data_IF_562353666572
#
_entry.id   IF_562353666572
#
_cell.length_a   1.000
_cell.length_b   1.000
_cell.length_c   1.000
_cell.angle_alpha   90.00
_cell.angle_beta   90.00
_cell.angle_gamma   90.00
#
_symmetry.space_group_name_H-M   'P 1'
#
loop_
_entity.id
_entity.type
_entity.pdbx_description
1 polymer ?
#
# COMPACT_ATOMS: atom_id res chain seq x y z
N UNK A 1 -34.72 6.02 39.93
CA UNK A 1 -33.53 5.74 40.28
C UNK A 1 -32.40 5.22 38.94
N UNK A 2 -33.16 5.12 37.76
CA UNK A 2 -32.40 4.83 36.44
C UNK A 2 -31.53 5.19 35.32
N UNK A 3 -31.57 6.79 35.91
CA UNK A 3 -30.69 7.50 35.40
C UNK A 3 -28.87 7.26 35.94
N UNK A 4 -29.30 6.85 37.23
CA UNK A 4 -27.34 7.08 37.42
C UNK A 4 -26.79 5.94 37.28
N UNK A 5 -27.65 4.44 37.05
CA UNK A 5 -27.31 3.06 36.38
C UNK A 5 -26.48 3.42 35.21
N UNK A 6 -26.96 4.09 33.82
CA UNK A 6 -26.90 4.08 33.06
C UNK A 6 -25.74 4.84 32.81
N UNK A 7 -25.90 6.32 33.52
CA UNK A 7 -24.47 7.06 33.09
C UNK A 7 -23.17 6.52 33.83
N UNK A 8 -23.40 5.93 34.91
CA UNK A 8 -22.18 4.84 35.34
C UNK A 8 -21.50 3.90 34.25
N UNK A 9 -23.16 3.09 33.67
CA UNK A 9 -22.55 2.46 32.61
C UNK A 9 -21.94 2.26 31.43
N UNK A 10 -22.03 3.52 31.16
CA UNK A 10 -21.86 4.24 29.82
C UNK A 10 -20.24 4.69 30.01
N UNK A 11 -20.34 5.42 31.60
CA UNK A 11 -18.64 5.86 31.51
C UNK A 11 -17.63 4.65 31.90
N UNK A 12 -18.55 3.38 32.33
CA UNK A 12 -17.19 2.52 32.68
C UNK A 12 -16.91 1.56 31.08
N UNK A 13 -17.84 1.74 30.39
CA UNK A 13 -17.93 0.96 29.19
C UNK A 13 -17.02 1.82 28.16
N UNK A 14 -17.06 3.00 28.19
CA UNK A 14 -16.03 4.22 27.36
C UNK A 14 -14.67 4.04 27.91
N UNK A 15 -14.30 4.16 29.39
CA UNK A 15 -13.33 3.92 29.72
C UNK A 15 -12.41 2.73 29.55
N UNK A 16 -13.14 1.38 29.57
CA UNK A 16 -12.74 -0.08 28.46
C UNK A 16 -12.38 0.27 27.46
N UNK A 17 -13.27 1.24 26.69
CA UNK A 17 -12.94 1.31 25.79
C UNK A 17 -11.91 2.26 25.19
N UNK A 18 -11.18 2.84 25.93
CA UNK A 18 -9.91 4.14 25.53
C UNK A 18 -9.48 2.82 26.09
N UNK A 19 -8.98 2.49 27.12
CA UNK A 19 -8.01 1.53 27.32
C UNK A 19 -7.58 0.40 26.47
N UNK A 20 -8.93 -0.33 25.57
CA UNK A 20 -8.49 -1.48 24.46
C UNK A 20 -7.93 -0.87 23.20
N UNK A 21 -8.18 0.62 22.81
CA UNK A 21 -7.37 1.55 21.81
C UNK A 21 -6.18 2.13 22.15
N UNK A 22 -5.80 2.21 23.36
CA UNK A 22 -4.33 2.45 23.74
C UNK A 22 -3.54 1.34 23.49
N UNK A 23 -4.21 -0.01 24.06
CA UNK A 23 -3.34 -1.16 23.83
C UNK A 23 -3.14 -1.66 22.43
N UNK A 24 -4.06 -1.63 21.63
CA UNK A 24 -3.86 -1.63 20.01
C UNK A 24 -2.97 -0.47 19.94
N UNK A 25 -3.20 0.62 19.71
CA UNK A 25 -1.72 1.47 19.53
C UNK A 25 -0.81 0.95 19.94
N UNK A 26 -0.25 0.97 21.57
CA UNK A 26 0.74 0.46 21.83
C UNK A 26 1.76 -1.16 20.62
N UNK A 27 0.73 -2.04 20.55
CA UNK A 27 0.75 -3.02 19.49
C UNK A 27 0.98 -2.29 18.93
N UNK A 28 0.97 -1.85 17.93
CA UNK A 28 1.20 -1.20 16.61
C UNK A 28 2.30 -0.81 16.67
N UNK A 29 2.41 0.04 17.39
CA UNK A 29 3.91 0.91 17.60
C UNK A 29 4.73 -0.70 17.48
N UNK A 30 4.60 -1.34 18.83
CA UNK A 30 5.60 -2.46 18.72
C UNK A 30 5.94 -3.17 17.82
N UNK A 31 4.85 -3.89 17.26
CA UNK A 31 5.29 -4.11 15.96
C UNK A 31 5.85 -3.96 14.34
N UNK A 32 5.70 -2.13 14.10
CA UNK A 32 6.58 -1.62 13.65
C UNK A 32 8.47 -1.45 13.98
N UNK A 33 8.15 -1.53 14.99
CA UNK A 33 9.54 -1.59 16.14
C UNK A 33 10.02 -3.09 15.43
N UNK A 34 9.68 -3.87 15.76
CA UNK A 34 10.28 -5.35 15.09
C UNK A 34 10.11 -5.20 13.64
N UNK A 35 9.18 -4.89 12.72
CA UNK A 35 9.47 -4.90 11.16
C UNK A 35 10.65 -4.15 10.91
N UNK A 36 10.85 -2.61 11.17
CA UNK A 36 12.19 -2.00 11.25
C UNK A 36 13.29 -3.15 11.84
N UNK A 37 13.66 -3.79 12.55
CA UNK A 37 14.31 -4.66 13.05
C UNK A 37 14.79 -5.65 12.30
N UNK A 38 13.96 -5.99 11.56
CA UNK A 38 13.70 -7.41 11.02
C UNK A 38 13.77 -8.65 11.35
N UNK A 39 12.78 -8.35 12.83
CA UNK A 39 12.86 -9.50 13.45
C UNK A 39 11.14 -10.41 13.46
N UNK A 40 10.89 -11.53 13.63
CA UNK A 40 10.17 -12.10 13.98
C UNK A 40 9.55 -11.65 15.35
N UNK A 41 7.71 -11.98 15.45
CA UNK A 41 7.69 -11.32 16.87
C UNK A 41 6.73 -12.53 17.11
N UNK A 42 6.49 -13.19 18.51
CA UNK A 42 5.79 -13.62 19.19
C UNK A 42 4.72 -13.47 19.99
N UNK A 43 3.33 -14.52 19.65
CA UNK A 43 2.52 -14.09 21.01
C UNK A 43 3.04 -14.00 22.17
N UNK A 44 3.63 -14.65 23.12
CA UNK A 44 4.17 -14.33 23.96
C UNK A 44 5.06 -13.47 24.39
N UNK A 45 5.58 -12.82 23.49
CA UNK A 45 6.07 -11.96 23.63
C UNK A 45 5.44 -10.28 23.70
N UNK A 46 4.26 -10.34 22.82
CA UNK A 46 3.09 -9.44 22.86
C UNK A 46 2.46 -9.81 23.80
N UNK A 47 1.82 -10.59 24.72
CA UNK A 47 1.46 -10.68 25.91
C UNK A 47 1.93 -10.23 26.64
N UNK A 48 3.40 -10.66 27.13
CA UNK A 48 4.17 -9.75 28.15
C UNK A 48 4.21 -8.08 28.11
N UNK A 49 4.79 -7.71 27.02
CA UNK A 49 5.17 -6.62 26.87
C UNK A 49 4.39 -5.78 26.97
N UNK A 50 3.15 -5.98 26.06
CA UNK A 50 1.98 -4.99 25.83
C UNK A 50 0.81 -5.23 26.17
N UNK A 51 0.48 -6.59 26.45
CA UNK A 51 -1.02 -6.62 26.42
C UNK A 51 -1.20 -6.94 28.08
N UNK A 52 -0.40 -6.47 29.26
CA UNK A 52 0.00 -6.94 30.57
C UNK A 52 -1.05 -6.69 31.10
N UNK A 53 -2.13 -7.76 31.76
CA UNK A 53 -3.67 -7.02 32.54
C UNK A 53 -4.46 -7.27 31.62
N UNK A 54 -4.52 -7.55 30.25
CA UNK A 54 -5.72 -7.30 29.33
C UNK A 54 -5.47 -8.72 28.64
N UNK A 55 -5.11 -10.09 29.10
CA UNK A 55 -4.95 -11.18 28.42
C UNK A 55 -6.07 -12.07 27.83
N UNK A 56 -7.16 -11.48 28.19
CA UNK A 56 -8.53 -12.02 27.54
C UNK A 56 -9.11 -11.50 25.96
N UNK A 57 -8.53 -9.83 26.62
CA UNK A 57 -8.39 -9.10 25.33
C UNK A 57 -7.70 -9.80 24.05
N UNK A 58 -6.92 -10.10 24.17
CA UNK A 58 -5.74 -10.51 23.14
C UNK A 58 -6.05 -10.73 21.74
N UNK A 59 -7.12 -11.38 21.36
CA UNK A 59 -7.70 -11.61 19.77
C UNK A 59 -7.85 -10.72 19.13
N UNK A 60 -9.15 -9.85 19.91
CA UNK A 60 -9.43 -8.43 19.82
C UNK A 60 -8.16 -7.54 19.87
N UNK A 61 -7.57 -7.34 20.52
CA UNK A 61 -6.30 -6.29 20.24
C UNK A 61 -5.44 -6.62 19.18
N UNK A 62 -4.99 -7.90 19.07
CA UNK A 62 -4.74 -8.63 17.69
C UNK A 62 -4.98 -8.43 16.41
N UNK A 63 -6.10 -9.05 16.28
CA UNK A 63 -6.53 -8.90 14.98
C UNK A 63 -7.05 -7.39 14.77
N UNK A 64 -7.38 -6.27 15.56
CA UNK A 64 -7.63 -4.74 14.99
C UNK A 64 -5.98 -4.00 14.86
N UNK A 65 -5.02 -4.50 15.81
CA UNK A 65 -3.43 -4.01 15.70
C UNK A 65 -3.12 -4.52 14.25
N UNK A 66 -3.07 -5.90 13.60
CA UNK A 66 -3.18 -6.48 12.51
C UNK A 66 -3.59 -5.10 11.43
N UNK A 67 -4.90 -5.24 11.72
CA UNK A 67 -5.69 -4.28 10.85
C UNK A 67 -5.24 -3.04 10.36
N UNK A 68 -4.68 -2.07 11.66
CA UNK A 68 -4.21 -1.56 11.70
C UNK A 68 -3.15 -1.03 10.43
N UNK A 69 -2.20 -2.27 10.81
CA UNK A 69 -0.82 -2.59 9.93
C UNK A 69 -0.96 -2.52 8.58
N UNK A 70 -1.86 -3.08 8.38
CA UNK A 70 -2.30 -3.54 7.22
C UNK A 70 -2.63 -2.44 6.40
N UNK A 71 -3.77 -1.42 7.21
CA UNK A 71 -4.48 -0.52 6.20
C UNK A 71 -4.00 0.74 6.26
N UNK A 72 -3.02 1.33 7.54
CA UNK A 72 -2.20 2.34 7.71
C UNK A 72 -0.89 2.81 7.12
N UNK A 73 -0.32 1.24 7.36
CA UNK A 73 0.94 0.68 7.00
C UNK A 73 1.41 0.18 6.11
N UNK A 74 0.15 -0.24 5.63
CA UNK A 74 0.55 -1.25 4.29
C UNK A 74 1.89 -2.63 4.83
N UNK A 75 1.56 -2.82 6.19
CA UNK A 75 2.20 -4.19 6.45
C UNK A 75 1.63 -5.34 6.88
N UNK A 76 1.69 -5.93 6.49
CA UNK A 76 1.00 -7.84 6.07
C UNK A 76 1.60 -8.53 7.56
N UNK A 77 0.99 -9.06 8.44
CA UNK A 77 1.36 -10.30 9.38
C UNK A 77 0.88 -11.17 9.29
N UNK A 78 2.23 -12.28 8.69
CA UNK A 78 2.41 -13.42 8.40
C UNK A 78 2.93 -14.41 9.62
N UNK A 79 1.94 -15.55 9.81
CA UNK A 79 2.30 -16.95 10.55
C UNK A 79 3.14 -17.37 10.22
N UNK A 80 4.60 -17.59 10.85
CA UNK A 80 5.46 -18.59 10.23
C UNK A 80 5.95 -19.51 10.86
N UNK A 81 5.31 -19.59 12.09
CA UNK A 81 5.38 -21.02 13.17
C UNK A 81 4.46 -21.00 14.01
N UNK A 82 3.10 -21.85 13.69
CA UNK A 82 2.23 -22.27 14.47
C UNK A 82 2.26 -22.71 15.93
N UNK A 83 3.57 -23.26 16.23
CA UNK A 83 3.94 -24.09 17.21
C UNK A 83 4.00 -23.10 18.21
N UNK A 84 5.27 -21.63 17.94
CA UNK A 84 5.17 -20.67 19.02
C UNK A 84 4.52 -19.59 18.47
N UNK A 85 3.19 -19.62 18.02
CA UNK A 85 2.94 -18.68 17.00
C UNK A 85 3.09 -17.30 16.57
N UNK A 86 4.83 -17.71 16.25
CA UNK A 86 5.87 -16.34 15.58
C UNK A 86 5.29 -16.04 14.24
N UNK A 87 5.12 -14.76 14.08
CA UNK A 87 4.65 -13.85 13.01
C UNK A 87 5.83 -13.15 12.36
N UNK A 88 6.14 -12.96 11.28
CA UNK A 88 6.42 -12.18 10.42
C UNK A 88 5.98 -10.77 9.87
N UNK A 89 6.43 -9.81 9.54
CA UNK A 89 5.83 -8.19 9.16
C UNK A 89 6.38 -8.10 7.94
N UNK A 90 6.17 -8.15 6.44
CA UNK A 90 6.20 -7.54 4.98
C UNK A 90 5.35 -6.67 4.51
N UNK A 91 5.82 -6.21 3.65
CA UNK A 91 5.38 -4.86 2.97
C UNK A 91 3.86 -5.85 2.12
N UNK A 92 2.87 -4.91 2.45
CA UNK A 92 1.51 -5.60 1.53
C UNK A 92 2.07 -4.90 0.15
N UNK A 93 1.26 -5.99 -0.95
CA UNK A 93 2.15 -5.86 -2.16
C UNK A 93 3.37 -6.00 -2.78
N UNK A 94 4.12 -6.21 -1.97
CA UNK A 94 5.44 -6.85 -2.26
C UNK A 94 6.35 -5.61 -2.67
N UNK A 95 5.81 -4.51 -2.01
CA UNK A 95 6.56 -2.99 -2.30
C UNK A 95 8.30 -3.00 -2.22
N UNK A 96 8.89 -2.78 -2.67
CA UNK A 96 9.94 -2.75 -2.08
C UNK A 96 10.70 -1.28 -1.61
N UNK A 97 9.29 -0.65 -1.31
CA UNK A 97 9.56 0.70 -0.51
C UNK A 97 10.40 0.38 0.85
N UNK A 98 11.41 0.15 1.33
CA UNK A 98 11.91 0.26 2.45
C UNK A 98 12.26 1.91 3.50
N UNK A 99 11.47 2.48 3.88
CA UNK A 99 11.61 3.59 4.36
C UNK A 99 13.12 3.37 5.93
N UNK A 100 13.58 2.59 5.00
CA UNK A 100 15.07 2.78 5.91
C UNK A 100 16.01 3.24 7.04
N UNK A 101 15.37 4.52 5.67
CA UNK A 101 16.34 5.94 5.96
C UNK A 101 15.13 6.70 6.60
N UNK A 102 14.24 6.73 6.71
CA UNK A 102 12.91 7.64 7.62
C UNK A 102 13.42 7.92 8.86
N UNK A 103 13.51 8.86 9.44
CA UNK A 103 13.54 9.53 10.67
C UNK A 103 12.60 8.49 11.81
N UNK A 104 13.24 8.20 12.85
CA UNK A 104 12.98 6.85 13.81
C UNK A 104 11.93 7.09 14.65
N UNK A 105 10.72 7.94 13.80
CA UNK A 105 9.46 8.42 14.47
C UNK A 105 8.78 8.34 13.68
N UNK A 106 8.74 8.11 12.36
CA UNK A 106 7.53 8.03 11.17
C UNK A 106 7.37 6.35 10.67
N UNK A 107 5.61 6.12 10.74
CA UNK A 107 5.16 4.71 10.64
C UNK A 107 5.50 4.68 8.99
N UNK A 108 5.82 3.50 8.64
CA UNK A 108 5.76 3.01 7.40
C UNK A 108 4.42 3.54 6.54
N UNK A 109 4.75 4.18 5.04
CA UNK A 109 3.49 4.79 4.37
C UNK A 109 3.12 4.23 3.18
N UNK A 110 3.41 2.77 3.45
CA UNK A 110 3.31 1.96 2.05
C UNK A 110 1.29 2.18 2.09
N UNK A 111 0.60 2.02 3.30
CA UNK A 111 -0.48 1.83 3.13
C UNK A 111 -0.95 3.11 2.25
N UNK A 112 -1.06 4.19 2.64
CA UNK A 112 -1.47 5.55 2.25
C UNK A 112 -0.93 5.85 0.08
N UNK A 113 -0.09 5.13 0.11
CA UNK A 113 0.41 4.70 -1.19
C UNK A 113 -0.36 4.04 -2.30
N UNK A 114 -1.00 2.83 -1.46
CA UNK A 114 -1.80 2.05 -2.02
C UNK A 114 -3.12 2.44 -2.10
N UNK A 115 -3.55 3.43 -1.06
CA UNK A 115 -4.62 3.90 -1.05
C UNK A 115 -4.85 5.53 -2.05
N UNK A 116 -3.60 5.74 -2.67
CA UNK A 116 -3.44 7.03 -3.89
C UNK A 116 -3.53 6.27 -5.17
N UNK A 117 -2.37 5.44 -4.87
CA UNK A 117 -2.25 4.20 -6.26
C UNK A 117 -4.17 3.94 -6.80
N UNK A 118 -4.73 3.02 -6.08
CA UNK A 118 -6.26 3.01 -6.03
C UNK A 118 -6.98 3.98 -6.21
N UNK A 119 -6.40 5.11 -6.05
CA UNK A 119 -7.84 6.10 -6.23
C UNK A 119 -7.33 6.42 -7.61
N UNK A 120 -5.98 6.79 -8.14
CA UNK A 120 -5.87 6.65 -9.63
C UNK A 120 -6.56 6.25 -10.43
N UNK A 121 -6.13 4.59 -10.51
CA UNK A 121 -6.56 3.38 -11.05
C UNK A 121 -8.24 3.48 -10.87
N UNK A 122 -8.61 4.06 -9.75
CA UNK A 122 -10.57 4.12 -9.99
C UNK A 122 -10.95 4.90 -11.00
N UNK A 123 -10.07 6.10 -11.04
CA UNK A 123 -10.61 7.49 -11.89
C UNK A 123 -9.98 7.27 -13.10
N UNK A 124 -9.59 6.18 -13.81
CA UNK A 124 -9.44 5.83 -14.94
C UNK A 124 -7.82 6.41 -15.31
N UNK A 125 -6.92 5.93 -14.81
CA UNK A 125 -5.50 5.98 -14.33
C UNK A 125 -5.12 7.03 -14.71
N UNK A 126 -6.08 7.96 -14.43
CA UNK A 126 -5.42 9.33 -14.14
C UNK A 126 -6.28 10.07 -13.35
N UNK A 127 -6.11 10.51 -12.14
CA UNK A 127 -6.82 11.32 -11.71
C UNK A 127 -6.27 12.93 -11.25
N UNK A 128 -7.10 13.66 -11.08
CA UNK A 128 -7.30 14.96 -11.19
C UNK A 128 -6.49 15.48 -9.47
N UNK A 129 -5.43 16.57 -9.86
CA UNK A 129 -5.19 16.69 -8.31
C UNK A 129 -6.03 16.99 -7.20
N UNK A 130 -6.85 17.54 -7.61
CA UNK A 130 -8.66 18.18 -6.94
C UNK A 130 -9.19 16.81 -6.21
N UNK A 131 -9.11 16.15 -7.20
CA UNK A 131 -9.69 14.51 -6.57
C UNK A 131 -9.04 14.53 -5.61
N UNK A 132 -7.77 13.78 -5.20
CA UNK A 132 -6.88 13.21 -4.84
C UNK A 132 -7.16 14.06 -3.50
N UNK A 133 -6.94 15.30 -3.24
CA UNK A 133 -7.36 16.30 -2.49
C UNK A 133 -8.60 16.47 -1.36
N UNK A 134 -9.16 15.92 -2.23
CA UNK A 134 -11.05 15.97 -1.79
C UNK A 134 -10.92 15.27 -0.60
N UNK A 135 -10.39 13.85 -1.38
CA UNK A 135 -10.72 12.52 -0.54
C UNK A 135 -9.29 12.15 0.62
N UNK A 136 -8.64 12.56 0.56
CA UNK A 136 -7.34 13.00 1.65
C UNK A 136 -7.79 13.76 2.51
N UNK A 137 -8.29 14.98 2.15
CA UNK A 137 -9.27 15.67 3.51
C UNK A 137 -10.74 15.08 3.81
N UNK A 138 -11.28 14.25 3.65
CA UNK A 138 -12.18 13.43 4.07
C UNK A 138 -11.54 12.39 5.04
N UNK A 139 -10.27 11.91 5.13
CA UNK A 139 -9.28 11.49 5.76
C UNK A 139 -8.70 11.81 6.93
N UNK A 140 -8.78 13.47 7.10
CA UNK A 140 -8.12 13.85 7.78
C UNK A 140 -6.59 14.61 7.14
N UNK A 141 -5.96 14.12 6.14
CA UNK A 141 -4.75 14.24 5.69
C UNK A 141 -5.15 15.35 4.71
N UNK A 142 -4.32 17.03 5.10
CA UNK A 142 -4.08 17.77 4.69
C UNK A 142 -3.06 18.67 3.83
N UNK A 143 -3.17 18.92 2.85
CA UNK A 143 -1.87 19.51 2.13
C UNK A 143 -1.47 20.83 3.08
N UNK A 144 0.03 20.99 3.57
CA UNK A 144 0.37 22.39 3.98
C UNK A 144 0.41 21.58 5.30
N UNK A 145 0.08 21.01 6.05
CA UNK A 145 0.04 20.59 7.68
C UNK A 145 0.81 19.08 8.23
N UNK A 146 1.22 19.31 8.95
CA UNK A 146 2.30 18.41 9.26
C UNK A 146 1.24 17.20 10.08
N UNK A 147 1.51 16.11 9.08
CA UNK A 147 0.33 15.33 9.71
C UNK A 147 1.38 14.09 10.70
N UNK A 148 0.69 13.46 11.66
CA UNK A 148 1.83 12.73 12.94
C UNK A 148 2.21 11.15 12.48
N UNK A 149 1.20 10.89 11.56
CA UNK A 149 2.40 9.28 10.52
C UNK A 149 2.76 9.90 9.19
N UNK A 150 2.25 10.83 8.51
CA UNK A 150 2.81 10.82 7.06
C UNK A 150 3.75 11.98 6.31
N UNK A 151 4.14 12.90 8.23
CA UNK A 151 4.86 14.66 8.02
C UNK A 151 3.59 15.51 7.19
N UNK A 152 4.66 16.36 6.38
CA UNK A 152 3.98 16.99 5.52
C UNK A 152 3.53 16.36 3.91
N UNK A 153 2.12 16.09 4.06
CA UNK A 153 1.47 15.36 2.84
C UNK A 153 1.83 15.80 1.54
N UNK A 154 1.42 16.74 1.51
CA UNK A 154 1.99 17.54 -0.35
C UNK A 154 3.55 17.56 -0.69
N UNK A 155 4.29 17.20 -0.17
CA UNK A 155 5.90 17.00 0.14
C UNK A 155 5.93 15.68 -0.10
N UNK A 156 5.09 14.64 0.61
CA UNK A 156 5.64 13.12 0.32
C UNK A 156 4.84 12.60 -1.18
N UNK A 157 3.43 13.49 -1.60
CA UNK A 157 3.18 12.92 -2.72
C UNK A 157 3.45 13.50 -3.84
N UNK A 158 3.51 14.83 -3.57
CA UNK A 158 4.25 15.25 -5.11
C UNK A 158 5.91 15.66 -5.54
N UNK A 159 6.41 15.19 -4.62
CA UNK A 159 8.09 15.22 -4.47
C UNK A 159 8.74 13.98 -4.13
N UNK A 160 8.67 13.41 -2.86
CA UNK A 160 8.90 12.28 -2.21
C UNK A 160 8.66 11.00 -3.55
N UNK A 161 7.18 10.66 -3.19
CA UNK A 161 6.92 9.40 -4.43
C UNK A 161 6.93 9.49 -6.36
N UNK A 162 6.92 10.89 -5.82
CA UNK A 162 7.65 11.13 -7.82
C UNK A 162 8.54 10.91 -7.78
N UNK A 163 10.10 10.97 -7.07
CA UNK A 163 11.29 10.91 -7.16
C UNK A 163 11.51 9.72 -6.71
N UNK A 164 11.08 8.79 -6.40
CA UNK A 164 10.99 7.30 -5.97
C UNK A 164 9.99 6.68 -7.11
N UNK A 165 9.72 7.22 -8.44
CA UNK A 165 8.91 7.16 -9.05
C UNK A 165 7.62 5.93 -9.17
N UNK A 166 7.34 6.30 -8.07
CA UNK A 166 5.75 5.43 -7.76
C UNK A 166 4.99 6.58 -8.32
N UNK A 167 4.65 7.55 -8.17
CA UNK A 167 3.42 8.58 -8.98
C UNK A 167 4.20 9.09 -10.04
N UNK A 168 3.58 9.62 -11.12
CA UNK A 168 3.54 10.84 -11.72
C UNK A 168 3.20 12.29 -11.76
N UNK A 169 3.58 13.55 -11.01
CA UNK A 169 3.45 14.57 -10.91
C UNK A 169 3.17 15.66 -12.26
N UNK A 170 2.09 15.73 -13.24
CA UNK A 170 2.21 16.54 -14.19
C UNK A 170 0.73 17.58 -14.56
N UNK A 171 1.28 18.48 -15.37
CA UNK A 171 0.49 20.21 -15.95
C UNK A 171 -0.39 18.97 -17.00
N UNK A 172 -2.21 19.34 -16.34
CA UNK A 172 -2.76 18.85 -17.84
C UNK A 172 -2.34 19.82 -18.87
N UNK A 173 -1.99 19.67 -20.13
CA UNK A 173 -1.86 20.08 -21.38
C UNK A 173 -2.92 20.94 -21.52
N UNK A 174 -2.83 22.26 -22.11
CA UNK A 174 -3.82 23.26 -22.59
C UNK A 174 -4.54 23.57 -21.50
N UNK A 175 -4.27 23.70 -19.84
CA UNK A 175 -5.36 23.64 -18.80
C UNK A 175 -4.92 25.10 -18.72
N UNK A 176 -6.11 25.93 -18.86
CA UNK A 176 -6.61 27.58 -18.09
C UNK A 176 -7.27 28.31 -17.01
N UNK A 177 -7.48 27.58 -15.96
CA UNK A 177 -5.96 27.93 -15.11
C UNK A 177 -5.39 26.29 -15.32
N UNK A 178 -3.92 26.58 -14.78
CA UNK A 178 -3.00 25.70 -14.52
C UNK A 178 -3.67 24.24 -13.77
N UNK A 179 -3.82 23.74 -14.36
CA UNK A 179 -4.06 21.89 -13.60
C UNK A 179 -3.57 21.05 -13.81
N UNK A 180 -3.26 20.28 -12.53
CA UNK A 180 -2.00 19.00 -12.40
C UNK A 180 -3.20 17.54 -12.08
N UNK A 181 -2.42 16.53 -12.54
CA UNK A 181 -2.62 15.10 -12.35
C UNK A 181 -2.11 14.46 -12.15
N UNK A 182 -1.95 13.23 -11.22
CA UNK A 182 -1.53 12.41 -10.87
C UNK A 182 -1.76 10.66 -11.87
N UNK A 183 -0.32 10.27 -12.11
CA UNK A 183 -0.18 8.93 -12.73
C UNK A 183 0.76 7.98 -11.92
N UNK A 184 -0.16 6.83 -12.05
CA UNK A 184 1.10 5.63 -11.72
C UNK A 184 2.73 6.16 -12.46
N UNK A 185 3.68 5.76 -11.91
CA UNK A 185 4.73 6.03 -11.77
C UNK A 185 5.51 4.92 -12.31
N UNK A 186 6.62 4.36 -13.58
CA UNK A 186 7.49 3.35 -14.01
C UNK A 186 7.78 2.15 -12.66
N UNK A 187 7.74 3.19 -11.56
CA UNK A 187 7.73 2.10 -9.92
C UNK A 187 6.67 1.32 -9.78
N UNK A 188 5.44 1.83 -9.92
CA UNK A 188 4.32 1.63 -9.10
C UNK A 188 3.95 0.05 -10.54
N UNK A 189 3.96 0.67 -11.73
CA UNK A 189 4.20 -0.32 -12.23
C UNK A 189 5.00 -1.99 -12.35
N UNK A 190 6.18 -1.35 -12.43
CA UNK A 190 7.23 -2.56 -11.71
C UNK A 190 6.82 -3.53 -10.65
N UNK A 191 6.84 -2.79 -9.68
CA UNK A 191 6.40 -3.62 -8.51
C UNK A 191 5.04 -3.76 -8.05
N UNK A 192 3.87 -3.53 -8.39
CA UNK A 192 2.51 -3.64 -8.63
C UNK A 192 1.69 -3.94 -9.50
N UNK A 193 0.36 -4.64 -9.78
CA UNK A 193 -0.47 -4.17 -10.75
C UNK A 193 -1.76 -3.71 -10.27
N UNK A 194 -2.56 -3.30 -11.57
CA UNK A 194 -4.10 -2.76 -10.69
C UNK A 194 -4.98 -3.71 -10.07
N UNK A 195 -4.98 -5.76 -10.46
CA UNK A 195 -5.38 -6.47 -10.03
C UNK A 195 -5.07 -6.21 -8.10
N UNK A 196 -3.91 -6.07 -7.49
CA UNK A 196 -3.07 -6.31 -6.57
C UNK A 196 -3.40 -5.57 -5.78
N UNK A 197 -3.52 -4.07 -6.66
CA UNK A 197 -3.98 -3.09 -5.66
C UNK A 197 -5.71 -3.18 -5.72
N UNK A 198 -6.61 -3.51 -6.37
CA UNK A 198 -7.87 -3.55 -6.19
C UNK A 198 -8.32 -4.74 -5.38
N UNK A 199 -7.76 -5.80 -5.29
CA UNK A 199 -7.62 -7.02 -4.29
C UNK A 199 -7.40 -6.30 -3.08
N UNK A 200 -6.39 -5.63 -2.65
CA UNK A 200 -6.04 -4.79 -0.80
C UNK A 200 -7.03 -3.81 -0.64
N UNK A 201 -8.39 -3.11 -1.88
CA UNK A 201 -8.76 -2.13 -1.75
C UNK A 201 -10.66 -3.04 -0.91
N UNK A 202 -10.83 -4.13 -2.32
CA UNK A 202 -11.80 -5.05 -1.57
C UNK A 202 -11.48 -5.41 -0.35
N UNK A 203 -10.43 -5.94 0.46
CA UNK A 203 -10.49 -6.37 1.41
C UNK A 203 -10.53 -5.13 2.74
N UNK A 204 -9.56 -4.05 2.50
CA UNK A 204 -10.15 -3.04 2.91
C UNK A 204 -11.69 -2.63 3.23
N UNK A 205 -12.33 -2.91 2.42
CA UNK A 205 -14.04 -2.44 2.31
C UNK A 205 -14.45 -4.01 2.69
N UNK A 206 -13.96 -4.95 2.96
CA UNK A 206 -14.67 -5.87 3.33
C UNK A 206 -15.79 -6.48 2.14
N UNK A 207 -14.92 -6.28 1.10
CA UNK A 207 -15.76 -6.45 -0.10
C UNK A 207 -15.33 -7.35 -1.18
N UNK A 208 -15.71 -8.13 -1.91
CA UNK A 208 -15.41 -9.28 -2.79
C UNK A 208 -15.00 -8.36 -4.12
N UNK A 209 -13.67 -8.48 -4.57
CA UNK A 209 -13.01 -7.90 -6.11
C UNK A 209 -13.99 -7.75 -7.42
N UNK A 210 -14.75 -9.27 -7.62
CA UNK A 210 -15.56 -9.12 -8.39
C UNK A 210 -16.82 -8.35 -8.57
N UNK A 211 -17.47 -7.75 -6.89
CA UNK A 211 -18.30 -6.48 -7.21
C UNK A 211 -17.87 -5.55 -7.69
N UNK A 212 -16.71 -4.99 -7.97
CA UNK A 212 -15.98 -3.98 -8.36
C UNK A 212 -16.00 -3.99 -9.84
N UNK A 213 -17.12 -4.50 -10.42
CA UNK A 213 -16.86 -5.54 -11.68
C UNK A 213 -16.18 -4.62 -12.80
N UNK A 214 -16.65 -3.62 -12.90
CA UNK A 214 -15.62 -2.16 -13.90
C UNK A 214 -14.13 -2.22 -13.46
N UNK A 215 -13.96 -1.82 -12.62
CA UNK A 215 -12.05 -2.13 -12.34
C UNK A 215 -11.51 -3.61 -12.19
N UNK A 216 -12.32 -4.41 -12.04
CA UNK A 216 -12.07 -5.66 -12.28
C UNK A 216 -11.12 -6.31 -13.33
N UNK A 217 -12.72 -5.98 -14.21
CA UNK A 217 -12.06 -6.36 -15.86
C UNK A 217 -10.62 -5.84 -16.14
N UNK A 218 -11.16 -4.35 -16.19
CA UNK A 218 -9.83 -3.33 -16.19
C UNK A 218 -8.72 -4.58 -16.38
N UNK A 219 -8.64 -4.63 -14.25
CA UNK A 219 -7.42 -5.38 -14.15
C UNK A 219 -6.92 -6.60 -14.41
N UNK A 220 -7.08 -7.22 -14.91
CA UNK A 220 -7.68 -8.40 -15.51
C UNK A 220 -6.88 -8.15 -16.96
N UNK A 221 -7.67 -7.43 -17.99
CA UNK A 221 -6.90 -6.78 -18.77
C UNK A 221 -5.56 -6.54 -18.92
N UNK A 222 -5.18 -5.56 -18.08
CA UNK A 222 -3.59 -5.23 -17.59
C UNK A 222 -2.66 -6.28 -17.21
N UNK A 223 -3.16 -7.22 -16.36
CA UNK A 223 -2.59 -8.66 -16.09
C UNK A 223 -2.32 -8.97 -17.37
N UNK A 224 -2.99 -9.58 -18.21
CA UNK A 224 -2.81 -10.37 -19.42
C UNK A 224 -1.63 -9.82 -20.39
N UNK A 225 -2.07 -8.55 -20.47
CA UNK A 225 -1.13 -8.01 -21.55
C UNK A 225 0.05 -7.43 -21.06
N UNK A 226 0.61 -7.65 -19.42
CA UNK A 226 1.41 -7.46 -18.61
C UNK A 226 2.54 -9.16 -19.25
N UNK A 227 1.38 -10.20 -18.67
CA UNK A 227 2.13 -11.36 -19.08
C UNK A 227 2.53 -11.94 -20.58
N UNK A 228 1.74 -11.38 -21.82
CA UNK A 228 1.95 -11.41 -22.74
C UNK A 228 3.20 -10.83 -23.35
N UNK A 229 3.76 -9.19 -22.24
CA UNK A 229 4.81 -8.43 -22.60
C UNK A 229 5.94 -8.95 -22.08
N UNK A 230 6.09 -10.37 -21.22
CA UNK A 230 7.20 -10.51 -20.70
C UNK A 230 7.78 -11.74 -21.51
N UNK A 231 6.41 -12.77 -22.17
CA UNK A 231 6.93 -13.34 -23.16
C UNK A 231 7.40 -12.97 -24.74
N UNK A 232 7.86 -11.94 -24.27
CA UNK A 232 8.12 -11.48 -26.03
C UNK A 232 9.46 -11.20 -26.37
N UNK A 233 10.36 -10.22 -24.79
CA UNK A 233 11.46 -9.94 -24.83
C UNK A 233 12.33 -10.87 -25.85
N UNK A 234 12.74 -12.16 -25.56
CA UNK A 234 13.19 -13.20 -26.28
C UNK A 234 12.87 -13.06 -27.21
N UNK A 235 12.16 -13.29 -27.83
CA UNK A 235 11.69 -13.72 -29.43
C UNK A 235 11.79 -12.84 -30.53
N UNK A 236 11.81 -11.52 -29.53
CA UNK A 236 12.04 -10.18 -31.01
C UNK A 236 13.18 -9.77 -31.34
N UNK A 237 14.26 -10.14 -29.91
CA UNK A 237 15.87 -9.87 -30.07
C UNK A 237 16.44 -11.13 -30.73
N UNK A 238 15.91 -12.57 -30.47
CA UNK A 238 16.27 -13.68 -31.76
C UNK A 238 15.88 -13.58 -33.12
N UNK A 239 14.50 -12.83 -33.42
CA UNK A 239 14.16 -12.56 -34.85
C UNK A 239 14.86 -11.15 -35.24
N UNK A 240 15.74 -10.49 -34.78
CA UNK A 240 16.00 -9.13 -35.22
C UNK A 240 17.92 -9.83 -35.48
N UNK A 241 18.06 -11.02 -34.65
CA UNK A 241 19.69 -11.73 -34.58
C UNK A 241 19.54 -12.66 -35.59
N UNK A 242 19.03 -13.07 -36.05
CA UNK A 242 18.36 -13.98 -37.21
C UNK A 242 18.45 -12.91 -38.41
N UNK A 243 17.19 -11.83 -38.69
CA UNK A 243 17.59 -10.99 -39.76
C UNK A 243 18.88 -10.94 -40.06
N UNK A 244 19.76 -10.10 -39.10
CA UNK A 244 20.79 -9.19 -38.94
C UNK A 244 21.79 -10.64 -39.71
N UNK A 245 21.87 -11.56 -39.66
CA UNK A 245 22.76 -12.82 -40.25
C UNK A 245 22.30 -13.08 -41.29
N UNK A 246 20.55 -12.84 -42.00
CA UNK A 246 20.36 -13.77 -43.20
C UNK A 246 20.78 -12.37 -43.70
N UNK A 247 20.70 -10.95 -43.67
CA UNK A 247 21.14 -9.86 -44.88
C UNK A 247 22.92 -9.71 -44.98
N UNK A 248 23.66 -10.62 -44.46
CA UNK A 248 25.35 -10.79 -44.43
C UNK A 248 25.24 -12.36 -45.23
N UNK A 249 24.24 -12.71 -45.57
CA UNK A 249 24.87 -13.71 -46.08
C UNK A 249 24.72 -14.23 -47.88
N UNK A 250 23.96 -13.20 -47.77
CA UNK A 250 24.01 -12.51 -49.87
C UNK A 250 24.99 -12.80 -50.42
N UNK A 251 25.24 -13.67 -51.32
CA UNK A 251 26.68 -13.71 -51.99
C UNK A 251 26.90 -12.38 -52.90
N UNK A 252 27.65 -11.49 -53.05
CA UNK A 252 27.81 -10.80 -54.26
C UNK A 252 27.88 -11.62 -55.97
N UNK A 253 27.41 -10.90 -56.70
CA UNK A 253 27.54 -11.17 -58.01
C UNK A 253 28.39 -10.89 -58.74
N UNK A 254 29.05 -12.54 -59.14
CA UNK A 254 30.55 -12.31 -59.74
C UNK A 254 30.24 -11.98 -61.29
N UNK A 255 31.40 -10.35 -61.28
CA UNK A 255 31.68 -9.75 -63.15
C UNK A 255 32.31 -11.20 -63.27
N UNK A 256 32.23 -10.89 -64.85
CA UNK A 256 33.15 -11.85 -66.26
C UNK A 256 33.20 -13.39 -65.84
#
# INVERSE_FOLDING_TARGET
>A
EDTSSLQLSIDTESLSRDSLDEKVTDLVHFMILKYRLRKPITEAEMLKLVIKGCESEYPVIFKKACRCLEVICGIDVKEVDPTTHSYVLINSLDFTYDDAFSDDRSLPKNGLLIIILGMIFMVGNCAPEKDIWDFLNMMGIYAGREHFIYGEPRKLITRDWVQENYLEYRQVPDSDPPRYQFLWGPRAHAETSKLKVLEFLAKIKGTDPISLSCWYEEALRDEEERARGRVYPTDRAAAMFIAQRRSAASPSPTEE
#
